data_IF_328129342182
#
_entry.id   IF_328129342182
#
_cell.length_a   1.000
_cell.length_b   1.000
_cell.length_c   1.000
_cell.angle_alpha   90.00
_cell.angle_beta   90.00
_cell.angle_gamma   90.00
#
_symmetry.space_group_name_H-M   'P 1'
#
loop_
_entity.id
_entity.type
_entity.pdbx_description
1 polymer ?
#
# COMPACT_ATOMS: atom_id res chain seq x y z
N UNK A 1 -4.11 -14.93 11.78
CA UNK A 1 -4.38 -13.61 12.12
C UNK A 1 -4.02 -13.23 10.86
N UNK A 2 -4.83 -12.44 10.08
CA UNK A 2 -4.57 -11.90 8.73
C UNK A 2 -3.75 -10.73 9.23
N UNK A 3 -2.18 -10.70 8.55
CA UNK A 3 -1.60 -9.65 8.89
C UNK A 3 -2.08 -7.86 7.93
N UNK A 4 -2.39 -6.94 8.05
CA UNK A 4 -2.65 -6.35 7.56
C UNK A 4 -1.66 -5.28 6.71
N UNK A 5 -1.29 -5.07 5.53
CA UNK A 5 -0.45 -4.78 4.78
C UNK A 5 -0.42 -3.38 5.14
N UNK A 6 0.81 -2.39 5.48
CA UNK A 6 0.96 -0.71 5.80
C UNK A 6 -0.04 -0.07 4.01
N UNK A 7 0.37 -0.82 3.34
CA UNK A 7 -0.14 -0.37 2.15
C UNK A 7 -1.36 -0.44 1.71
N UNK A 8 -2.03 -1.53 2.36
CA UNK A 8 -3.49 -1.75 2.63
C UNK A 8 -4.11 -0.47 3.53
N UNK A 9 -3.54 -0.31 4.57
CA UNK A 9 -4.23 1.24 5.36
C UNK A 9 -4.06 2.44 4.52
N UNK A 10 -2.76 2.65 4.17
CA UNK A 10 -2.65 3.63 3.27
C UNK A 10 -3.85 3.76 1.93
N UNK A 11 -3.96 2.76 1.42
CA UNK A 11 -4.76 2.47 0.20
C UNK A 11 -5.87 3.12 0.75
N UNK A 12 -6.80 2.45 1.52
CA UNK A 12 -8.03 2.52 1.81
C UNK A 12 -8.72 3.72 2.68
N UNK A 13 -8.27 4.12 3.56
CA UNK A 13 -7.75 5.30 3.93
C UNK A 13 -7.50 6.39 3.48
N UNK A 14 -6.66 6.58 2.74
CA UNK A 14 -5.91 8.18 1.27
C UNK A 14 -7.33 7.80 0.92
N UNK A 15 -7.63 6.88 0.06
CA UNK A 15 -9.14 6.87 -0.95
C UNK A 15 -9.80 7.72 0.11
N UNK A 16 -10.50 7.22 0.78
CA UNK A 16 -11.22 8.01 1.57
C UNK A 16 -11.42 9.34 2.17
N UNK A 17 -10.01 9.83 2.21
CA UNK A 17 -9.65 11.15 2.11
C UNK A 17 -10.21 11.65 0.82
N UNK A 18 -9.12 11.40 -0.58
CA UNK A 18 -8.95 11.69 -1.76
C UNK A 18 -10.83 11.79 -2.69
N UNK A 19 -11.54 10.60 -1.67
CA UNK A 19 -12.96 10.90 -2.01
C UNK A 19 -14.36 11.71 -1.18
N UNK A 20 -13.22 12.63 -0.04
CA UNK A 20 -13.99 13.60 1.04
C UNK A 20 -15.04 12.60 1.85
N UNK A 21 -14.89 11.74 2.54
CA UNK A 21 -15.14 10.54 2.99
C UNK A 21 -15.20 10.69 4.85
N UNK A 22 -13.92 10.53 4.22
CA UNK A 22 -13.05 11.20 6.13
C UNK A 22 -12.11 12.41 6.43
N UNK A 23 -11.92 12.82 7.10
CA UNK A 23 -11.33 14.05 7.80
C UNK A 23 -9.48 13.46 7.96
N UNK A 24 -8.47 15.01 7.59
CA UNK A 24 -7.42 14.29 7.05
C UNK A 24 -6.68 13.87 8.32
N UNK A 25 -6.71 14.19 9.53
CA UNK A 25 -6.13 13.67 11.03
C UNK A 25 -6.41 12.11 11.55
N UNK A 26 -7.72 11.88 10.79
CA UNK A 26 -8.38 10.64 11.59
C UNK A 26 -7.78 9.37 10.05
N UNK A 27 -7.72 9.95 9.26
CA UNK A 27 -6.83 9.24 8.26
C UNK A 27 -5.52 9.15 8.36
N UNK A 28 -4.61 9.79 9.31
CA UNK A 28 -3.56 10.04 9.43
C UNK A 28 -3.50 8.72 10.55
N UNK A 29 -4.18 8.76 11.43
CA UNK A 29 -4.72 8.32 12.61
C UNK A 29 -4.84 6.40 12.24
N UNK A 30 -5.47 6.38 10.72
CA UNK A 30 -6.20 5.40 10.60
C UNK A 30 -5.09 4.34 10.18
N UNK A 31 -4.08 5.06 9.41
CA UNK A 31 -2.96 4.39 8.58
C UNK A 31 -1.41 3.89 9.42
N UNK A 32 -1.79 5.11 10.15
CA UNK A 32 -0.52 4.81 11.10
C UNK A 32 -0.78 3.53 12.25
N UNK A 33 -2.02 3.61 13.04
CA UNK A 33 -2.42 2.43 13.51
C UNK A 33 -1.35 2.28 14.85
N UNK A 34 -0.85 0.94 14.80
CA UNK A 34 0.25 0.79 15.87
C UNK A 34 1.54 1.37 15.55
N UNK A 35 2.19 1.47 14.65
CA UNK A 35 3.52 2.37 14.46
C UNK A 35 3.45 3.45 15.33
N UNK A 36 4.67 3.48 15.33
CA UNK A 36 4.62 5.11 16.02
C UNK A 36 4.95 6.56 15.25
N UNK A 37 4.92 6.68 13.65
CA UNK A 37 4.64 7.59 12.80
C UNK A 37 5.23 7.42 11.35
N UNK A 38 4.82 7.68 10.53
CA UNK A 38 4.55 7.42 9.00
C UNK A 38 5.00 8.94 8.60
N UNK A 39 5.70 8.93 7.43
CA UNK A 39 6.26 10.31 6.82
C UNK A 39 6.66 9.67 5.51
N UNK A 40 5.93 11.13 4.40
CA UNK A 40 6.34 10.84 2.58
C UNK A 40 7.81 11.18 2.64
N UNK A 41 8.53 10.36 1.92
CA UNK A 41 9.73 11.08 1.72
C UNK A 41 10.06 11.12 -0.16
N UNK A 42 10.79 12.24 -0.28
CA UNK A 42 10.61 12.15 -1.58
C UNK A 42 9.72 12.80 -2.71
N UNK A 43 8.67 13.43 -1.67
CA UNK A 43 7.49 13.69 -2.18
C UNK A 43 7.75 15.14 -3.42
N UNK A 44 7.00 15.54 -4.61
CA UNK A 44 7.22 16.08 -5.50
C UNK A 44 7.21 17.60 -4.83
N UNK A 45 7.91 18.59 -4.08
CA UNK A 45 8.18 20.12 -4.11
C UNK A 45 8.00 19.98 -2.56
N UNK A 46 8.47 18.94 -1.80
CA UNK A 46 8.76 19.30 -0.82
C UNK A 46 10.13 18.91 -0.68
N UNK A 47 10.72 19.61 0.59
CA UNK A 47 12.53 19.70 0.33
C UNK A 47 12.82 18.06 1.55
N UNK A 48 11.99 17.64 2.14
CA UNK A 48 12.06 16.02 2.83
C UNK A 48 10.98 15.37 3.51
N UNK A 49 11.43 14.73 4.49
CA UNK A 49 9.86 13.69 4.68
C UNK A 49 8.86 14.53 5.21
N UNK A 50 7.55 14.33 4.64
CA UNK A 50 6.71 15.16 5.58
C UNK A 50 5.98 14.22 6.21
N UNK A 51 4.24 14.71 7.03
CA UNK A 51 3.71 13.48 7.85
C UNK A 51 2.83 13.30 7.18
N UNK A 52 1.73 12.25 7.23
CA UNK A 52 0.74 12.07 6.41
C UNK A 52 -0.42 12.94 6.24
N UNK A 53 -0.56 13.91 7.20
CA UNK A 53 -1.94 14.82 6.53
C UNK A 53 -1.25 15.76 5.56
N UNK A 54 -0.12 16.55 5.57
CA UNK A 54 0.66 17.01 4.57
C UNK A 54 0.64 16.67 3.20
N UNK A 55 1.55 15.15 3.54
CA UNK A 55 1.74 14.45 1.82
C UNK A 55 0.52 13.91 1.44
N UNK A 56 -0.38 13.50 1.99
CA UNK A 56 -2.05 13.14 1.36
C UNK A 56 -2.64 14.73 0.62
N UNK A 57 -2.32 15.59 1.68
CA UNK A 57 -2.66 16.53 1.04
C UNK A 57 -2.24 17.13 -0.17
N UNK A 58 -0.69 17.36 -0.55
CA UNK A 58 0.13 17.67 -1.65
C UNK A 58 -0.25 16.28 -2.36
N UNK A 59 -0.54 14.65 -2.50
CA UNK A 59 -0.81 14.42 -3.73
C UNK A 59 -2.39 15.11 -3.77
N UNK A 60 -3.17 15.12 -3.27
CA UNK A 60 -4.10 15.79 -3.91
C UNK A 60 -3.86 17.14 -4.83
N UNK A 61 -2.82 18.31 -4.43
CA UNK A 61 -2.87 19.08 -5.06
C UNK A 61 -2.10 18.41 -6.53
N UNK A 62 -0.98 17.59 -6.13
CA UNK A 62 -0.75 17.19 -7.93
C UNK A 62 -1.56 16.49 -8.23
N UNK A 63 -2.94 16.79 -8.34
CA UNK A 63 -4.03 15.92 -9.62
C UNK A 63 -3.60 14.38 -9.21
N UNK A 64 -3.92 13.93 -7.73
CA UNK A 64 -3.66 12.31 -7.32
C UNK A 64 -5.76 12.41 -6.86
N UNK A 65 -6.34 11.23 -7.63
CA UNK A 65 -7.97 10.84 -7.43
C UNK A 65 -7.94 9.67 -6.72
N UNK A 66 -7.00 8.95 -6.84
CA UNK A 66 -7.16 7.67 -6.05
C UNK A 66 -5.92 6.89 -5.57
N UNK A 67 -5.65 5.67 -4.89
CA UNK A 67 -4.68 5.24 -4.48
C UNK A 67 -5.09 3.64 -5.07
N UNK A 68 -4.41 2.75 -5.41
CA UNK A 68 -4.40 1.63 -5.99
C UNK A 68 -3.00 0.49 -5.08
N UNK A 69 -3.77 -0.48 -4.24
CA UNK A 69 -2.45 -1.39 -3.87
C UNK A 69 -1.88 -1.91 -4.71
N UNK A 70 -0.77 -2.31 -4.82
CA UNK A 70 -0.26 -3.74 -5.17
C UNK A 70 0.73 -4.33 -4.17
N UNK A 71 0.43 -5.96 -4.18
CA UNK A 71 1.32 -6.84 -3.12
C UNK A 71 2.02 -7.38 -4.13
N UNK A 72 3.12 -6.89 -4.62
CA UNK A 72 4.11 -8.07 -5.57
C UNK A 72 4.87 -9.30 -4.55
N UNK A 73 4.87 -10.40 -5.50
CA UNK A 73 5.64 -11.93 -4.59
C UNK A 73 7.36 -11.78 -5.62
N UNK A 74 8.19 -12.26 -5.19
CA UNK A 74 9.13 -12.70 -6.14
C UNK A 74 8.39 -13.34 -7.43
N UNK A 75 8.68 -13.16 -8.66
CA UNK A 75 8.64 -13.71 -10.13
C UNK A 75 7.15 -13.72 -10.21
N UNK A 76 6.29 -12.58 -9.59
CA UNK A 76 4.85 -12.14 -10.01
C UNK A 76 4.95 -10.54 -9.43
N UNK A 77 5.53 -9.68 -10.81
CA UNK A 77 5.00 -8.09 -10.04
C UNK A 77 4.15 -7.43 -10.44
N UNK A 78 3.16 -8.06 -10.10
CA UNK A 78 1.23 -7.77 -10.35
C UNK A 78 0.88 -6.25 -9.68
N UNK A 79 0.29 -5.32 -10.20
CA UNK A 79 -0.14 -4.46 -9.90
C UNK A 79 1.05 -3.22 -10.03
N UNK A 80 2.52 -3.90 -10.71
CA UNK A 80 3.21 -2.85 -10.74
C UNK A 80 3.73 -2.33 -12.35
N UNK A 81 3.57 -0.49 -12.42
CA UNK A 81 4.13 -0.53 -13.37
C UNK A 81 5.40 0.26 -13.81
N UNK A 82 6.39 -0.35 -13.37
CA UNK A 82 7.50 -0.03 -13.70
C UNK A 82 7.83 1.46 -13.23
N UNK A 83 8.93 2.03 -12.86
CA UNK A 83 10.51 1.87 -14.03
C UNK A 83 11.13 0.33 -12.86
N UNK A 84 12.43 -0.49 -13.50
CA UNK A 84 13.14 -1.36 -12.38
C UNK A 84 13.06 -0.58 -11.35
N UNK A 85 13.95 0.64 -10.99
CA UNK A 85 13.88 0.98 -9.49
C UNK A 85 12.90 1.09 -8.66
N UNK A 86 11.83 1.44 -8.90
CA UNK A 86 10.40 1.54 -8.49
C UNK A 86 9.95 -0.34 -8.50
N UNK A 87 9.95 -1.22 -8.82
CA UNK A 87 9.50 -2.42 -9.13
C UNK A 87 10.69 -3.13 -7.92
N UNK A 88 11.85 -3.21 -8.30
CA UNK A 88 12.84 -3.65 -7.25
C UNK A 88 12.82 -3.26 -5.58
N UNK A 89 12.29 -1.96 -5.55
CA UNK A 89 12.29 -1.53 -3.94
C UNK A 89 10.57 -2.20 -3.57
N UNK A 90 9.57 -2.11 -4.39
CA UNK A 90 8.16 -2.56 -4.35
C UNK A 90 7.90 -3.93 -4.07
N UNK A 91 9.09 -4.85 -4.45
CA UNK A 91 9.40 -6.43 -5.00
C UNK A 91 10.19 -6.66 -3.65
N UNK A 92 11.07 -5.71 -3.34
CA UNK A 92 11.82 -6.05 -1.94
C UNK A 92 10.85 -5.96 -0.42
N UNK A 93 9.92 -4.64 -0.69
CA UNK A 93 9.00 -4.67 0.17
C UNK A 93 7.59 -5.31 0.76
N UNK A 94 7.78 -5.93 -0.46
CA UNK A 94 6.45 -6.99 -0.78
C UNK A 94 4.90 -6.40 -0.98
N UNK A 95 5.07 -4.94 -0.87
CA UNK A 95 4.03 -3.96 -0.63
C UNK A 95 4.39 -2.91 -1.53
N UNK A 96 3.53 -2.24 -2.09
CA UNK A 96 3.25 -0.54 -3.05
C UNK A 96 1.63 0.08 -3.16
N UNK A 97 2.06 1.14 -2.58
CA UNK A 97 0.87 1.62 -3.47
C UNK A 97 0.68 2.79 -4.46
N UNK A 98 0.36 2.29 -5.68
CA UNK A 98 0.14 2.94 -7.05
C UNK A 98 -0.70 4.52 -6.92
N UNK A 99 -0.36 5.86 -7.26
CA UNK A 99 -1.34 6.87 -7.54
C UNK A 99 -2.06 6.68 -8.90
N UNK A 100 -3.12 7.23 -8.66
CA UNK A 100 -3.96 7.37 -10.25
C UNK A 100 -4.51 9.20 -9.80
N UNK A 101 -4.89 9.19 -11.14
CA UNK A 101 -4.70 10.86 -11.68
C UNK A 101 -3.88 11.34 -12.62
N UNK A 102 -3.08 12.75 -12.40
CA UNK A 102 -2.44 13.79 -12.92
C UNK A 102 -1.16 13.33 -12.53
N UNK A 103 0.27 12.69 -11.37
CA UNK A 103 0.29 12.60 -11.00
C UNK A 103 0.88 10.93 -10.42
N UNK A 104 1.66 10.57 -11.62
CA UNK A 104 1.77 8.66 -11.63
C UNK A 104 3.33 9.27 -10.61
N UNK A 105 3.15 8.21 -9.14
CA UNK A 105 3.77 8.38 -7.34
C UNK A 105 3.33 6.89 -7.65
N UNK A 106 4.19 5.99 -7.25
CA UNK A 106 4.14 4.54 -6.58
C UNK A 106 4.81 5.45 -5.30
N UNK A 107 4.62 4.42 -4.15
CA UNK A 107 4.78 4.72 -2.75
C UNK A 107 5.22 3.42 -2.28
N UNK A 108 6.41 3.26 -1.56
CA UNK A 108 6.74 2.18 -1.32
C UNK A 108 7.34 2.39 0.33
N UNK A 109 6.87 0.95 0.99
CA UNK A 109 7.16 1.83 2.82
C UNK A 109 8.65 1.12 3.02
N UNK A 110 9.77 1.80 3.60
CA UNK A 110 10.52 1.52 4.36
C UNK A 110 10.05 1.71 5.80
N UNK A 111 10.74 0.24 6.37
CA UNK A 111 9.74 0.22 7.86
C UNK A 111 10.91 -0.10 8.32
N UNK A 112 11.64 0.61 9.83
CA UNK A 112 12.40 1.01 11.06
C UNK A 112 12.09 0.41 11.99
N UNK A 113 12.73 -0.04 12.76
CA UNK A 113 12.44 -0.85 14.30
C UNK A 113 13.35 -0.21 15.14
N UNK A 114 12.48 0.75 16.20
CA UNK A 114 13.69 0.70 17.20
C UNK A 114 13.26 0.97 18.32
N UNK A 115 14.07 0.72 19.34
CA UNK A 115 13.50 0.61 20.91
C UNK A 115 14.32 -0.46 21.80
N UNK A 116 14.63 -1.26 23.05
CA UNK A 116 14.35 -2.01 23.53
C UNK A 116 13.52 -3.02 23.29
N UNK A 117 13.79 -4.39 23.80
CA UNK A 117 13.11 -5.40 23.42
C UNK A 117 11.56 -5.37 24.90
N UNK A 118 10.57 -5.46 24.31
CA UNK A 118 9.30 -5.12 24.52
C UNK A 118 8.92 -3.87 24.73
N UNK A 119 9.56 -3.03 24.10
CA UNK A 119 9.34 -1.35 23.64
C UNK A 119 9.67 -1.37 22.05
N UNK A 120 9.67 -1.89 21.05
CA UNK A 120 10.03 -1.60 20.07
C UNK A 120 9.05 -0.67 19.22
N UNK A 121 9.42 0.57 18.85
CA UNK A 121 8.80 1.45 18.00
C UNK A 121 8.74 0.96 16.23
N UNK A 122 8.10 1.32 15.65
CA UNK A 122 8.16 1.17 14.38
C UNK A 122 8.00 2.33 13.83
N UNK A 123 8.68 2.65 13.21
CA UNK A 123 8.75 3.99 11.85
C UNK A 123 8.29 3.86 10.15
N UNK A 124 7.68 4.37 9.78
CA UNK A 124 7.55 4.15 8.10
C UNK A 124 7.77 5.53 7.44
N UNK A 125 8.36 5.14 6.53
CA UNK A 125 8.75 5.94 5.28
C UNK A 125 8.55 5.72 4.24
N UNK A 126 7.37 6.19 3.61
CA UNK A 126 6.19 6.03 2.66
C UNK A 126 8.08 6.66 1.49
N UNK A 127 8.65 5.89 0.77
CA UNK A 127 9.45 6.46 -0.58
C UNK A 127 8.34 6.99 -1.38
N UNK A 128 8.33 8.07 -2.17
CA UNK A 128 7.85 8.49 -3.27
C UNK A 128 8.41 8.22 -4.54
N UNK A 129 8.42 7.42 -5.59
CA UNK A 129 9.10 7.52 -6.71
C UNK A 129 8.51 7.17 -7.48
N UNK A 130 8.58 8.16 -9.09
CA UNK A 130 8.03 7.61 -10.07
C UNK A 130 7.56 6.73 -10.85
N UNK A 131 6.48 6.65 -11.10
CA UNK A 131 6.10 5.22 -11.86
C UNK A 131 5.53 5.36 -13.43
N UNK A 132 5.87 4.57 -14.35
CA UNK A 132 4.55 4.92 -15.21
C UNK A 132 3.65 4.93 -15.49
N UNK A 133 3.09 6.10 -16.36
CA UNK A 133 1.94 6.12 -17.07
C UNK A 133 1.26 4.84 -18.05
N UNK A 134 1.12 3.68 -17.02
CA UNK A 134 0.78 2.76 -18.31
C UNK A 134 -0.76 2.08 -17.27
N UNK A 135 -1.60 1.22 -18.25
CA UNK A 135 -2.57 0.94 -17.79
C UNK A 135 -1.81 -0.26 -16.45
N UNK A 136 -2.35 -0.64 -15.89
CA UNK A 136 -2.25 -1.05 -14.32
C UNK A 136 -1.83 -2.63 -14.99
N UNK A 137 -0.29 -3.16 -14.60
CA UNK A 137 0.22 -4.18 -15.15
C UNK A 137 -0.80 -4.86 -14.95
N UNK A 138 -1.49 -5.91 -15.85
CA UNK A 138 -2.49 -6.92 -15.77
C UNK A 138 -2.99 -8.34 -14.47
N UNK A 139 -3.92 -6.77 -14.29
CA UNK A 139 -4.84 -7.42 -12.93
C UNK A 139 -5.84 -7.88 -13.03
N UNK A 140 -6.19 -8.48 -12.67
CA UNK A 140 -7.32 -9.72 -13.01
C UNK A 140 -8.92 -9.05 -12.55
N UNK A 141 -9.63 -8.93 -13.79
CA UNK A 141 -10.88 -7.95 -13.64
C UNK A 141 -11.21 -8.78 -12.49
N UNK A 142 -12.42 -8.19 -12.17
CA UNK A 142 -13.24 -8.27 -10.76
C UNK A 142 -13.61 -9.93 -10.59
N UNK A 143 -14.50 -10.40 -12.13
CA UNK A 143 -14.87 -11.32 -12.01
C UNK A 143 -13.90 -12.57 -11.55
N UNK A 144 -12.92 -12.09 -12.49
CA UNK A 144 -11.75 -13.12 -12.33
C UNK A 144 -10.91 -13.24 -10.87
N UNK A 145 -10.94 -12.21 -10.35
CA UNK A 145 -10.57 -12.19 -8.61
C UNK A 145 -12.01 -12.44 -7.54
N UNK A 146 -13.13 -12.52 -8.06
CA UNK A 146 -13.95 -13.27 -7.25
C UNK A 146 -14.27 -14.59 -7.72
N UNK A 147 -13.63 -15.12 -8.88
CA UNK A 147 -13.83 -16.66 -9.11
C UNK A 147 -12.15 -17.15 -8.17
N UNK A 148 -11.34 -16.43 -8.31
CA UNK A 148 -10.23 -16.83 -7.74
C UNK A 148 -10.35 -17.00 -6.16
N UNK A 149 -10.98 -16.04 -5.85
CA UNK A 149 -11.31 -15.80 -3.82
C UNK A 149 -11.86 -16.98 -3.94
N UNK A 150 -13.00 -17.24 -4.62
CA UNK A 150 -14.45 -18.03 -4.31
C UNK A 150 -13.23 -19.38 -4.59
N UNK A 151 -12.51 -19.93 -5.48
CA UNK A 151 -11.66 -21.03 -5.28
C UNK A 151 -11.26 -21.42 -4.11
N UNK A 152 -9.65 -20.21 -3.87
CA UNK A 152 -9.11 -20.26 -2.38
C UNK A 152 -10.04 -20.52 -1.20
N UNK A 153 -11.33 -20.02 -1.02
CA UNK A 153 -11.97 -20.18 -0.21
C UNK A 153 -12.19 -22.32 -0.14
N UNK A 154 -12.48 -22.81 -1.09
CA UNK A 154 -13.21 -23.87 -0.99
C UNK A 154 -11.85 -24.92 -1.07
N UNK A 155 -10.84 -24.57 -1.37
CA UNK A 155 -10.08 -25.30 -0.70
C UNK A 155 -9.35 -25.18 0.50
N UNK A 156 -9.44 -23.86 1.07
CA UNK A 156 -8.66 -23.77 2.68
C UNK A 156 -10.00 -24.86 3.59
N UNK A 157 -11.12 -24.45 2.80
CA UNK A 157 -12.77 -25.53 3.71
C UNK A 157 -12.50 -26.89 3.59
N UNK A 158 -11.73 -27.18 2.57
CA UNK A 158 -11.51 -28.57 2.08
C UNK A 158 -10.41 -29.05 2.55
N UNK A 159 -9.31 -28.63 2.83
CA UNK A 159 -8.04 -28.65 3.62
C UNK A 159 -8.26 -29.06 5.30
N UNK A 160 -8.56 -27.70 5.81
CA UNK A 160 -9.82 -27.95 7.14
C UNK A 160 -10.21 -29.00 7.44
N UNK A 161 -11.63 -29.14 6.24
CA UNK A 161 -12.24 -30.39 6.67
C UNK A 161 -11.54 -31.54 6.94
N UNK A 162 -10.41 -31.55 6.13
CA UNK A 162 -9.75 -32.67 6.32
C UNK A 162 -8.64 -32.99 7.35
N UNK A 163 -8.73 -31.68 7.91
CA UNK A 163 -7.82 -31.83 9.08
C UNK A 163 -8.37 -32.32 10.49
N UNK A 164 -9.91 -32.12 10.51
CA UNK A 164 -10.90 -32.36 10.98
C UNK A 164 -11.33 -33.98 11.15
N UNK A 165 -11.47 -34.66 10.01
CA UNK A 165 -11.54 -36.14 10.25
C UNK A 165 -10.15 -37.23 10.70
N UNK A 166 -8.68 -36.19 11.06
CA UNK A 166 -8.06 -36.80 11.24
C UNK A 166 -7.52 -37.03 13.35
#
# INVERSE_FOLDING_TARGET
>A
MLDEPRSGRLTAWGNALLAGLAAPDDVAQRIVADDAVHRMADLPGENGPVGLTLGLGRLRALGVTGLRLALPVSGHPLGLSGPPQFNDLALEAGEAVLTTGAAHLGLVPEVHEAGPAGDVHVEVEWRCLPVRDAPPADVPSLGEAERELAEALRDATSALTALDVA
#
